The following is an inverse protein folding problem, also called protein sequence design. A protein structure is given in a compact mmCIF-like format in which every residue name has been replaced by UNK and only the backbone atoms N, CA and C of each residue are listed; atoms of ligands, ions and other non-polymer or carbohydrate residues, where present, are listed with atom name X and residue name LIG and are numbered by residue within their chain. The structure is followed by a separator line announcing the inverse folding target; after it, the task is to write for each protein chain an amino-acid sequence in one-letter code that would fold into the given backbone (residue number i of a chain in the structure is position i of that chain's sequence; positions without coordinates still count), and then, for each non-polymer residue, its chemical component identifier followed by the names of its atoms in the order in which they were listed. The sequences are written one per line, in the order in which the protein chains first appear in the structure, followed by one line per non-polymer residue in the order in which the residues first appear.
data_IF_846914369599
#
_entry.id   IF_846914369599
#
_cell.length_a   1.000
_cell.length_b   1.000
_cell.length_c   1.000
_cell.angle_alpha   90.00
_cell.angle_beta   90.00
_cell.angle_gamma   90.00
#
_symmetry.space_group_name_H-M   'P 1'
#
loop_
_entity.id
_entity.type
_entity.pdbx_description
1 polymer ?
#
# COMPACT_ATOMS: atom_id res chain seq x y z
N UNK A 1 -7.79 13.48 -17.54
CA UNK A 1 -6.33 14.12 -18.33
C UNK A 1 -4.91 14.78 -16.99
N UNK A 2 -4.37 13.63 -17.11
CA UNK A 2 -3.19 13.30 -16.28
C UNK A 2 -1.44 13.64 -17.22
N UNK A 3 -0.59 14.52 -15.85
CA UNK A 3 0.49 15.28 -16.73
C UNK A 3 1.52 14.47 -16.70
N UNK A 4 2.60 14.43 -17.88
CA UNK A 4 3.64 13.77 -17.33
C UNK A 4 4.57 14.56 -17.00
N UNK A 5 5.56 14.25 -15.92
CA UNK A 5 6.64 15.24 -15.00
C UNK A 5 8.04 14.53 -15.79
N UNK A 6 8.27 13.40 -16.33
CA UNK A 6 9.70 13.47 -17.24
C UNK A 6 9.84 14.01 -18.28
N UNK A 7 9.48 14.91 -18.79
CA UNK A 7 9.53 16.19 -20.23
C UNK A 7 9.53 17.09 -19.63
N UNK A 8 10.49 17.83 -19.77
CA UNK A 8 10.58 19.41 -20.06
C UNK A 8 9.34 20.15 -20.47
N UNK A 9 8.73 20.82 -20.51
CA UNK A 9 7.34 20.85 -21.46
C UNK A 9 7.96 21.98 -22.78
N UNK A 10 7.88 21.03 -23.79
CA UNK A 10 8.62 21.42 -24.93
C UNK A 10 6.91 22.45 -25.75
N UNK A 11 7.09 23.49 -25.85
CA UNK A 11 6.45 24.51 -26.41
C UNK A 11 5.77 24.32 -27.23
N UNK A 12 5.61 23.25 -28.21
CA UNK A 12 4.80 22.35 -28.99
C UNK A 12 3.43 21.61 -28.55
N UNK A 13 2.22 22.42 -28.94
CA UNK A 13 1.11 22.14 -28.51
C UNK A 13 0.76 20.31 -28.84
N UNK A 14 1.65 20.07 -28.79
CA UNK A 14 1.64 18.10 -29.18
C UNK A 14 0.29 17.89 -27.95
N UNK A 15 -0.55 18.25 -27.60
CA UNK A 15 -1.59 17.25 -26.34
C UNK A 15 -0.91 16.00 -26.67
N UNK A 16 0.03 15.41 -26.06
CA UNK A 16 0.09 13.96 -25.73
C UNK A 16 -0.84 13.17 -25.51
N UNK A 17 -1.97 13.10 -25.38
CA UNK A 17 -2.73 12.16 -24.83
C UNK A 17 -2.55 11.00 -24.01
N UNK A 18 -2.37 10.80 -23.41
CA UNK A 18 -1.76 9.18 -22.51
C UNK A 18 -2.96 8.47 -22.77
N UNK A 19 -2.59 7.46 -22.66
CA UNK A 19 -3.78 6.41 -22.31
C UNK A 19 -3.98 6.34 -20.99
N UNK A 20 -5.38 5.72 -20.68
CA UNK A 20 -6.11 5.71 -19.08
C UNK A 20 -4.83 4.28 -18.89
N UNK A 21 -4.40 3.65 -19.49
CA UNK A 21 -3.75 2.57 -18.86
C UNK A 21 -2.90 2.73 -18.79
N UNK A 22 -1.81 3.64 -19.67
CA UNK A 22 -0.49 4.29 -19.17
C UNK A 22 -0.94 5.32 -17.90
N UNK A 23 -1.69 6.03 -18.03
CA UNK A 23 -2.11 7.11 -16.44
C UNK A 23 -1.96 5.91 -15.49
N UNK A 24 -2.76 5.28 -15.41
CA UNK A 24 -2.66 4.10 -14.33
C UNK A 24 -1.22 3.53 -14.21
N UNK A 25 -0.63 2.92 -15.03
CA UNK A 25 0.69 2.17 -14.93
C UNK A 25 1.34 3.59 -14.20
N UNK A 26 1.46 4.62 -14.80
CA UNK A 26 2.37 5.41 -13.85
C UNK A 26 1.99 5.96 -12.33
N UNK A 27 0.51 5.82 -12.43
CA UNK A 27 -0.17 6.09 -10.66
C UNK A 27 0.29 4.96 -9.87
N UNK A 28 0.31 3.88 -10.23
CA UNK A 28 0.63 2.58 -9.59
C UNK A 28 2.26 2.29 -9.29
N UNK A 29 2.77 3.22 -10.01
CA UNK A 29 4.36 3.36 -9.95
C UNK A 29 4.99 4.43 -8.63
N UNK A 30 4.12 4.70 -8.31
CA UNK A 30 4.01 6.23 -7.87
C UNK A 30 3.59 5.60 -6.45
N UNK A 31 4.83 5.72 -5.45
CA UNK A 31 4.52 5.72 -4.03
C UNK A 31 5.31 6.50 -2.93
N UNK A 32 4.84 6.34 -2.05
CA UNK A 32 5.10 7.30 -0.56
C UNK A 32 6.82 6.86 -0.02
N UNK A 33 7.89 7.85 0.22
CA UNK A 33 8.37 7.85 0.79
C UNK A 33 8.97 8.69 2.06
N UNK A 34 9.27 7.92 3.31
CA UNK A 34 9.83 6.56 3.86
C UNK A 34 8.28 5.82 3.59
N UNK A 35 8.84 4.31 2.93
CA UNK A 35 8.17 2.99 2.85
C UNK A 35 7.02 2.69 3.71
N UNK A 36 5.91 3.04 3.41
CA UNK A 36 4.48 2.65 3.98
C UNK A 36 3.45 1.73 3.68
N UNK A 37 3.35 0.58 4.02
CA UNK A 37 2.05 -0.19 3.63
C UNK A 37 0.74 0.12 4.32
N UNK A 38 -0.30 -0.09 3.67
CA UNK A 38 -1.72 0.50 4.34
C UNK A 38 -2.34 -1.33 4.33
N UNK A 39 -3.26 -1.20 5.25
CA UNK A 39 -3.46 -2.47 5.45
C UNK A 39 -4.72 -2.12 6.05
N UNK A 40 -6.06 -2.64 5.08
CA UNK A 40 -7.59 -2.55 5.56
C UNK A 40 -7.64 -3.37 5.87
N UNK A 41 -8.91 -3.32 7.00
CA UNK A 41 -9.51 -4.66 7.27
C UNK A 41 -11.10 -4.47 6.38
N UNK A 42 -11.50 -5.88 6.12
CA UNK A 42 -12.80 -6.04 5.26
C UNK A 42 -14.02 -6.26 6.27
N UNK A 43 -13.73 -6.73 7.60
CA UNK A 43 -14.72 -6.96 8.39
C UNK A 43 -15.33 -6.20 9.08
N UNK A 44 -15.21 -4.49 9.08
CA UNK A 44 -15.36 -3.39 9.65
C UNK A 44 -16.25 -2.86 8.28
N UNK A 45 -15.91 -2.77 7.07
CA UNK A 45 -16.12 -2.37 5.86
C UNK A 45 -17.69 -2.83 5.58
N UNK A 46 -18.01 -4.27 5.61
CA UNK A 46 -18.79 -5.38 5.61
C UNK A 46 -19.89 -4.41 6.49
N UNK A 47 -20.56 -3.74 6.11
CA UNK A 47 -21.66 -3.44 7.21
C UNK A 47 -23.08 -4.56 6.64
N UNK A 48 -22.55 -5.69 6.89
CA UNK A 48 -23.84 -6.61 6.69
C UNK A 48 -24.17 -7.09 8.52
N UNK A 49 -25.21 -6.67 8.73
CA UNK A 49 -25.63 -6.57 10.02
C UNK A 49 -25.75 -7.71 10.98
N UNK A 50 -24.70 -8.46 10.54
CA UNK A 50 -25.23 -10.06 10.84
C UNK A 50 -23.34 -10.48 11.46
N UNK A 51 -22.50 -9.99 10.65
CA UNK A 51 -21.14 -10.32 11.02
C UNK A 51 -20.30 -9.20 12.05
N UNK A 52 -20.34 -10.18 13.38
CA UNK A 52 -19.45 -9.51 14.36
C UNK A 52 -18.13 -8.84 13.69
N UNK A 53 -18.06 -7.38 13.94
CA UNK A 53 -16.86 -6.96 13.59
C UNK A 53 -15.64 -7.15 14.03
N UNK A 54 -14.95 -8.43 13.35
CA UNK A 54 -13.69 -8.93 14.50
C UNK A 54 -13.03 -7.79 14.49
N UNK A 55 -12.46 -7.29 15.15
CA UNK A 55 -11.38 -6.09 16.38
C UNK A 55 -10.05 -6.50 16.23
N UNK A 56 -9.51 -6.65 14.86
CA UNK A 56 -8.24 -6.49 14.92
C UNK A 56 -7.43 -5.78 15.84
N UNK A 57 -6.49 -6.16 16.87
CA UNK A 57 -5.57 -5.55 17.57
C UNK A 57 -4.19 -5.45 16.73
N UNK A 58 -3.16 -4.52 17.24
CA UNK A 58 -2.23 -3.79 16.58
C UNK A 58 -1.10 -5.20 16.19
N UNK A 59 -1.12 -5.80 17.36
CA UNK A 59 -0.24 -7.19 17.68
C UNK A 59 -0.61 -8.16 16.35
N UNK A 60 -1.90 -8.70 16.64
CA UNK A 60 -2.12 -9.32 15.35
C UNK A 60 -1.70 -9.08 13.95
N UNK A 61 -1.89 -7.94 13.40
CA UNK A 61 -1.16 -7.30 12.55
C UNK A 61 0.26 -7.78 12.51
N UNK A 62 0.64 -7.27 13.57
CA UNK A 62 2.49 -7.72 13.47
C UNK A 62 2.75 -9.19 13.87
N UNK A 63 1.67 -9.86 14.03
CA UNK A 63 1.94 -11.50 13.69
C UNK A 63 1.82 -11.85 12.53
N UNK A 64 1.34 -11.31 11.89
CA UNK A 64 0.42 -11.52 10.27
C UNK A 64 2.05 -10.92 10.05
N UNK A 65 2.47 -9.91 9.89
CA UNK A 65 3.55 -9.48 9.56
C UNK A 65 4.79 -10.54 9.78
N UNK A 66 5.32 -11.01 10.66
CA UNK A 66 6.03 -12.12 11.23
C UNK A 66 5.94 -13.36 10.16
N UNK A 67 4.84 -14.01 9.95
CA UNK A 67 4.03 -14.89 9.62
C UNK A 67 4.83 -14.73 8.04
N UNK A 68 5.07 -13.98 7.41
CA UNK A 68 4.93 -13.08 6.03
C UNK A 68 6.96 -13.06 6.39
N UNK A 69 7.26 -13.26 6.98
CA UNK A 69 8.75 -13.20 7.43
C UNK A 69 9.40 -11.56 7.46
N UNK A 70 8.36 -10.38 7.68
CA UNK A 70 8.94 -9.17 8.39
C UNK A 70 9.16 -9.04 9.66
N UNK A 71 10.47 -8.79 10.24
CA UNK A 71 10.66 -8.48 11.87
C UNK A 71 10.01 -7.24 12.26
N UNK A 72 9.50 -7.86 14.05
CA UNK A 72 9.14 -6.52 14.51
C UNK A 72 9.67 -5.36 14.72
N UNK A 73 10.69 -5.74 15.00
CA UNK A 73 11.93 -4.26 15.29
C UNK A 73 12.00 -3.55 13.62
N UNK A 74 11.72 -4.18 12.88
CA UNK A 74 11.91 -3.49 11.30
C UNK A 74 11.17 -2.50 11.20
N UNK A 75 9.87 -2.32 11.71
CA UNK A 75 8.03 -2.00 11.20
C UNK A 75 7.71 -1.62 12.38
N UNK A 76 6.85 -0.64 12.45
CA UNK A 76 5.75 0.51 13.35
C UNK A 76 4.92 0.20 12.45
N UNK A 77 3.71 -0.47 13.46
CA UNK A 77 2.40 -0.89 13.32
C UNK A 77 1.55 0.52 13.82
N UNK A 78 0.53 1.05 13.17
CA UNK A 78 0.04 2.34 13.60
C UNK A 78 -1.39 2.16 13.45
N UNK A 79 -2.38 2.82 14.29
CA UNK A 79 -3.48 2.90 13.47
C UNK A 79 -3.37 3.95 12.50
N UNK A 80 -4.26 4.23 11.34
CA UNK A 80 -4.69 5.67 10.41
C UNK A 80 -4.96 6.47 10.94
N UNK A 81 -6.27 7.34 10.71
CA UNK A 81 -7.33 8.55 10.96
C UNK A 81 -7.54 7.71 12.38
N UNK A 82 -7.88 8.46 13.98
CA UNK A 82 -8.32 8.18 14.92
C UNK A 82 -9.60 7.65 14.66
N UNK A 83 -10.48 8.17 14.01
CA UNK A 83 -12.05 7.79 13.52
C UNK A 83 -11.97 5.98 13.04
N UNK A 84 -10.80 5.64 12.43
CA UNK A 84 -11.00 4.78 11.59
C UNK A 84 -10.10 3.20 11.55
N UNK A 85 -10.75 2.72 13.35
CA UNK A 85 -10.28 1.29 13.60
C UNK A 85 -9.71 -0.02 12.77
N UNK A 86 -10.00 0.19 11.11
CA UNK A 86 -10.39 -0.64 10.07
C UNK A 86 -9.00 -0.61 9.42
N UNK A 87 -8.05 0.53 9.87
CA UNK A 87 -7.31 0.95 8.65
C UNK A 87 -6.21 0.67 9.73
N UNK A 88 -4.74 0.26 9.02
CA UNK A 88 -3.65 0.03 9.70
C UNK A 88 -2.48 0.74 8.82
N UNK A 89 -1.10 1.31 9.39
CA UNK A 89 -0.06 1.73 8.26
C UNK A 89 1.01 0.78 9.46
N UNK A 90 1.91 0.24 8.47
CA UNK A 90 2.86 0.07 8.57
C UNK A 90 4.30 0.72 8.08
N UNK A 91 4.53 1.38 8.89
CA UNK A 91 5.78 2.24 8.78
C UNK A 91 6.83 1.71 8.87
N UNK A 92 8.19 1.85 7.70
CA UNK A 92 9.33 1.17 7.40
C UNK A 92 10.45 2.13 7.70
N UNK A 93 11.55 2.49 7.87
CA UNK A 93 12.83 3.14 7.62
C UNK A 93 13.16 3.62 6.30
N UNK A 94 13.30 4.64 6.33
CA UNK A 94 13.48 5.46 4.82
C UNK A 94 15.01 4.58 4.22
N UNK A 95 15.02 3.36 4.37
CA UNK A 95 16.14 2.48 3.66
C UNK A 95 15.94 1.30 2.63
N UNK A 96 16.59 0.89 1.54
CA UNK A 96 16.95 0.05 0.75
C UNK A 96 15.89 -1.34 1.20
N UNK A 97 16.68 -1.81 2.57
CA UNK A 97 16.32 -2.66 3.24
C UNK A 97 14.65 -2.48 3.76
N UNK A 98 14.09 -1.08 4.35
CA UNK A 98 12.57 -0.95 4.75
C UNK A 98 11.57 -0.74 3.53
N UNK A 99 12.20 -0.68 1.97
CA UNK A 99 11.83 -0.83 0.97
C UNK A 99 11.37 -1.94 0.32
N UNK A 100 12.48 -3.29 0.67
CA UNK A 100 12.53 -4.77 0.33
C UNK A 100 11.22 -5.31 0.95
N UNK A 101 11.32 -4.85 2.66
CA UNK A 101 10.28 -5.54 3.54
C UNK A 101 8.71 -5.25 3.28
N UNK A 102 8.60 -3.55 2.81
CA UNK A 102 7.27 -3.22 2.34
C UNK A 102 7.35 -3.88 1.10
N UNK A 103 7.37 -3.96 0.26
CA UNK A 103 7.67 -5.10 -1.22
C UNK A 103 7.19 -6.24 -1.04
N UNK A 104 8.02 -6.80 0.05
CA UNK A 104 7.35 -8.34 -0.13
C UNK A 104 6.12 -8.54 0.67
N UNK A 105 5.38 -7.40 1.54
CA UNK A 105 3.75 -7.45 2.33
C UNK A 105 2.82 -6.93 0.90
N UNK A 106 3.35 -6.44 0.41
CA UNK A 106 2.99 -5.84 -1.27
C UNK A 106 2.73 -7.46 -1.97
N UNK A 107 3.43 -7.58 -2.20
CA UNK A 107 3.70 -8.76 -3.12
C UNK A 107 2.65 -10.17 -2.55
N UNK A 108 3.07 -10.25 -1.07
CA UNK A 108 2.21 -11.47 -0.52
C UNK A 108 1.00 -10.91 -0.57
N UNK A 109 0.11 -10.36 -0.45
CA UNK A 109 -1.35 -10.00 -0.73
C UNK A 109 -1.43 -9.23 -2.21
N UNK A 110 -0.81 -8.99 -2.84
CA UNK A 110 -1.50 -8.80 -4.02
C UNK A 110 -1.27 -10.51 -4.58
N UNK A 111 -0.66 -11.35 -4.23
CA UNK A 111 -0.83 -12.63 -5.22
C UNK A 111 -2.29 -13.60 -4.58
N UNK A 112 -2.21 -12.73 -3.54
CA UNK A 112 -3.74 -13.43 -3.13
C UNK A 112 -4.62 -12.87 -3.99
N UNK A 113 -4.73 -11.75 -4.41
CA UNK A 113 -6.15 -11.34 -4.47
C UNK A 113 -6.29 -10.32 -3.71
N UNK A 114 -5.46 -9.97 -2.57
CA UNK A 114 -6.08 -8.70 -1.54
C UNK A 114 -4.89 -7.65 -1.56
N UNK A 115 -4.76 -7.48 -3.30
CA UNK A 115 -4.51 -5.97 -3.17
C UNK A 115 -5.34 -4.69 -3.07
N UNK A 116 -5.18 -3.18 -3.41
CA UNK A 116 -5.88 -1.78 -4.03
C UNK A 116 -7.27 -2.25 -4.58
N UNK A 117 -6.67 -2.92 -5.85
CA UNK A 117 -7.99 -2.73 -6.55
C UNK A 117 -8.74 -4.05 -6.30
N UNK A 118 -8.51 -5.32 -5.59
CA UNK A 118 -9.50 -6.10 -4.83
C UNK A 118 -10.36 -5.64 -3.78
N UNK A 119 -9.88 -4.54 -2.67
CA UNK A 119 -10.39 -3.91 -1.77
C UNK A 119 -11.64 -2.62 -2.54
N UNK A 120 -11.37 -2.33 -3.26
CA UNK A 120 -11.72 -1.28 -3.60
C UNK A 120 -12.98 -1.68 -4.43
N UNK A 121 -13.21 -3.25 -5.24
CA UNK A 121 -14.12 -3.92 -5.83
C UNK A 121 -15.12 -4.45 -4.63
N UNK A 122 -14.31 -4.61 -3.38
CA UNK A 122 -15.14 -5.47 -2.54
C UNK A 122 -15.99 -4.15 -1.97
N UNK A 123 -15.75 -2.93 -1.63
CA UNK A 123 -15.79 -1.73 -1.63
C UNK A 123 -17.09 -1.00 -2.13
N UNK A 124 -16.88 -1.41 -3.94
CA UNK A 124 -17.87 -1.16 -4.50
C UNK A 124 -19.04 -1.83 -4.93
N UNK A 125 -19.18 -3.13 -4.02
CA UNK A 125 -19.80 -3.97 -3.92
C UNK A 125 -19.81 -5.04 -5.34
N UNK A 126 -19.08 -4.62 -6.20
CA UNK A 126 -18.63 -5.72 -7.32
C UNK A 126 -17.92 -6.89 -7.16
N UNK A 127 -17.15 -6.81 -6.10
CA UNK A 127 -16.68 -8.12 -5.58
C UNK A 127 -17.69 -9.38 -5.11
N UNK A 128 -17.41 -10.42 -5.30
CA UNK A 128 -18.14 -11.32 -4.58
C UNK A 128 -18.01 -11.33 -3.24
N UNK A 129 -19.09 -11.13 -2.51
CA UNK A 129 -18.98 -11.91 -1.29
C UNK A 129 -18.63 -12.95 -0.60
N UNK A 130 -17.25 -11.88 0.12
CA UNK A 130 -16.52 -13.05 0.83
C UNK A 130 -17.20 -13.50 1.83
N UNK A 131 -17.34 -15.18 1.77
CA UNK A 131 -17.64 -16.08 2.73
C UNK A 131 -17.08 -15.53 4.22
N UNK A 132 -17.92 -16.12 5.03
CA UNK A 132 -17.75 -15.78 6.08
C UNK A 132 -16.47 -16.78 6.72
N UNK A 133 -15.56 -16.09 6.66
CA UNK A 133 -14.01 -16.65 7.32
C UNK A 133 -13.19 -16.69 8.28
N UNK A 134 -13.18 -17.55 9.24
CA UNK A 134 -12.45 -17.26 10.49
C UNK A 134 -10.99 -16.60 10.35
N UNK A 135 -10.37 -16.80 8.93
CA UNK A 135 -8.91 -16.62 8.59
C UNK A 135 -8.28 -15.26 8.98
N UNK A 136 -7.80 -14.35 9.67
CA UNK A 136 -7.57 -12.88 9.79
C UNK A 136 -6.51 -12.43 8.53
N UNK A 137 -5.55 -13.20 7.72
CA UNK A 137 -4.98 -12.59 6.74
C UNK A 137 -6.23 -12.58 5.00
N UNK A 138 -7.54 -14.08 5.31
CA UNK A 138 -8.14 -13.73 4.03
C UNK A 138 -9.10 -12.09 4.28
N UNK A 139 -9.08 -11.47 5.54
CA UNK A 139 -10.00 -10.09 5.84
C UNK A 139 -9.18 -8.73 5.13
N UNK A 140 -8.02 -9.45 5.76
CA UNK A 140 -6.51 -8.37 5.40
C UNK A 140 -6.61 -8.09 3.55
N UNK A 141 -6.20 -6.95 3.20
CA UNK A 141 -6.37 -5.96 2.03
C UNK A 141 -4.87 -5.45 2.35
N UNK A 142 -3.89 -5.56 1.47
CA UNK A 142 -2.75 -4.46 1.75
C UNK A 142 -1.98 -4.01 0.65
N UNK A 143 -1.64 -2.93 0.52
CA UNK A 143 -0.51 -2.11 -0.74
C UNK A 143 -0.04 -0.96 -0.33
N UNK A 144 1.05 -0.87 -0.99
CA UNK A 144 2.27 -0.12 -0.84
C UNK A 144 1.48 1.52 -1.04
N UNK A 145 1.66 2.22 0.22
CA UNK A 145 0.94 3.69 -0.07
C UNK A 145 1.37 4.68 -0.69
N UNK A 146 -0.23 4.97 -1.61
CA UNK A 146 0.11 5.86 -2.84
C UNK A 146 -0.09 7.19 -2.32
N UNK A 147 -0.14 8.10 -3.10
CA UNK A 147 -0.43 9.39 -3.02
C UNK A 147 -2.52 9.67 -2.32
N UNK A 148 -3.08 9.07 -3.15
CA UNK A 148 -4.42 8.79 -2.00
C UNK A 148 -4.77 8.87 -1.34
N UNK A 149 -3.58 7.61 -0.60
CA UNK A 149 -3.48 7.22 0.78
C UNK A 149 -2.80 8.44 2.05
N UNK A 150 -2.50 9.47 1.39
CA UNK A 150 -1.90 10.25 2.32
C UNK A 150 -3.26 10.64 2.97
N UNK A 151 -3.96 10.31 2.72
CA UNK A 151 -5.81 10.95 3.61
C UNK A 151 -5.50 10.21 4.74
N UNK A 152 -4.59 8.76 5.38
CA UNK A 152 -5.07 8.18 6.36
C UNK A 152 -3.57 7.90 7.25
N UNK A 153 -2.43 8.84 6.46
CA UNK A 153 -1.27 9.86 7.54
C UNK A 153 -1.71 10.59 8.51
N UNK A 154 -0.53 10.25 9.17
CA UNK A 154 -0.65 11.67 10.32
C UNK A 154 0.21 13.15 9.54
N UNK A 155 -0.34 13.99 9.88
CA UNK A 155 0.16 15.39 9.55
C UNK A 155 1.41 15.18 9.55
N UNK A 156 2.25 14.98 10.40
CA UNK A 156 3.96 14.59 10.52
C UNK A 156 4.60 14.33 9.73
N UNK A 157 3.98 12.73 9.08
CA UNK A 157 3.95 11.78 8.32
C UNK A 157 3.57 12.21 7.13
N UNK A 158 2.62 12.94 6.76
CA UNK A 158 2.16 13.97 5.65
C UNK A 158 3.74 14.76 5.07
N UNK A 159 3.89 16.04 6.04
CA UNK A 159 4.97 16.65 6.23
C UNK A 159 6.55 15.77 5.32
N UNK A 160 6.70 15.07 5.99
CA UNK A 160 7.74 13.95 5.81
C UNK A 160 7.74 13.20 4.46
N UNK A 161 6.73 12.69 3.82
CA UNK A 161 6.69 11.88 2.72
C UNK A 161 6.62 12.56 1.50
N UNK A 162 7.99 12.20 0.87
CA UNK A 162 8.24 12.96 -0.90
C UNK A 162 7.06 11.70 -1.33
N UNK A 163 7.48 11.72 -2.71
CA UNK A 163 6.86 10.57 -3.62
C UNK A 163 7.80 10.57 -4.72
N UNK A 164 8.07 9.23 -5.06
CA UNK A 164 9.15 7.95 -5.51
C UNK A 164 8.19 7.05 -6.39
N UNK A 165 9.19 7.16 -7.36
CA UNK A 165 8.95 5.96 -8.27
C UNK A 165 9.48 4.39 -7.68
N UNK A 166 8.49 3.85 -7.90
CA UNK A 166 8.81 2.65 -7.13
C UNK A 166 10.04 1.39 -8.00
N UNK A 167 10.13 1.40 -9.34
CA UNK A 167 10.89 0.94 -10.14
C UNK A 167 12.43 2.00 -9.98
N UNK A 168 12.72 3.04 -9.91
CA UNK A 168 13.69 3.62 -9.30
C UNK A 168 14.29 3.43 -8.08
N UNK A 169 13.72 3.25 -7.22
CA UNK A 169 14.21 2.53 -5.81
C UNK A 169 14.50 1.31 -6.11
N UNK A 170 13.84 0.34 -7.07
CA UNK A 170 14.09 -1.11 -7.16
C UNK A 170 15.29 -1.37 -7.75
N UNK A 171 15.57 -0.40 -8.91
CA UNK A 171 17.04 -0.31 -9.38
C UNK A 171 17.74 0.35 -9.03
N UNK A 172 17.68 1.13 -7.68
CA UNK A 172 18.76 1.49 -6.51
C UNK A 172 19.21 0.52 -5.49
N UNK A 173 18.41 -0.32 -5.30
CA UNK A 173 18.67 -1.35 -4.90
C UNK A 173 19.53 -2.79 -5.24
N UNK A 174 18.71 -3.08 -6.80
CA UNK A 174 19.52 -3.68 -7.30
C UNK A 174 21.38 -3.54 -7.61
N UNK A 175 21.13 -2.17 -7.97
CA UNK A 175 22.84 -1.64 -8.01
C UNK A 175 23.52 -1.87 -7.12
N UNK A 176 22.79 -1.91 -5.58
CA UNK A 176 23.79 -1.93 -4.34
C UNK A 176 24.27 -3.48 -3.78
N UNK A 177 23.44 -4.26 -5.06
CA UNK A 177 23.71 -5.52 -4.39
C UNK A 177 24.65 -6.07 -5.30
N UNK A 178 24.76 -5.37 -6.25
CA UNK A 178 26.25 -5.71 -7.18
C UNK A 178 27.26 -5.01 -7.50
N UNK A 179 27.09 -4.85 -5.89
CA UNK A 179 28.62 -3.71 -5.44
C UNK A 179 29.20 -4.55 -4.43
N UNK A 180 28.88 -6.11 -4.14
CA UNK A 180 29.53 -6.89 -3.12
C UNK A 180 30.96 -7.62 -3.75
N UNK A 181 32.04 -7.65 -3.65
CA UNK A 181 32.86 -8.25 -4.69
C UNK A 181 33.59 -9.49 -3.68
#
# INVERSE_FOLDING_TARGET
MGWNWLVAPDTSKAHHSISSEEVNAMRGDLMLWPPVVVIHNSSIVSKAKDTEAKVVSMEEIEGVLANIGVPREKVKVSHGRPANQSVFLVKFQPTISGFQEAMRINDYFSSRNHGKEEFQQMRDGKGKKAAPVDNLEELLYAHIAVVEDLVYLDEEAKRRCKIRSKKEVEASADATLNLEP
#
